data_IF_317130361465
#
_entry.id   IF_317130361465
#
_cell.length_a   1.000
_cell.length_b   1.000
_cell.length_c   1.000
_cell.angle_alpha   90.00
_cell.angle_beta   90.00
_cell.angle_gamma   90.00
#
_symmetry.space_group_name_H-M   'P 1'
#
loop_
_entity.id
_entity.type
_entity.pdbx_description
1 polymer ?
#
# COMPACT_ATOMS: atom_id res chain seq x y z
N UNK A 1 -0.02 -37.40 36.11
CA UNK A 1 0.17 -36.62 35.25
C UNK A 1 1.94 -35.60 35.41
N UNK A 2 2.94 -36.18 34.68
CA UNK A 2 3.99 -35.83 34.49
C UNK A 2 4.36 -34.52 34.45
N UNK A 3 4.70 -33.45 35.42
CA UNK A 3 4.94 -32.12 35.13
C UNK A 3 6.87 -32.28 34.65
N UNK A 4 6.61 -31.60 33.43
CA UNK A 4 7.80 -31.36 32.32
C UNK A 4 8.33 -30.30 32.70
N UNK A 5 9.61 -29.91 33.76
CA UNK A 5 10.04 -29.03 33.72
C UNK A 5 11.51 -28.45 33.14
N UNK A 6 11.00 -27.57 32.32
CA UNK A 6 12.48 -27.51 31.34
C UNK A 6 13.23 -25.83 32.33
N UNK A 7 14.24 -26.00 32.26
CA UNK A 7 14.95 -24.90 32.94
C UNK A 7 16.13 -24.14 31.25
N UNK A 8 16.05 -23.05 31.54
CA UNK A 8 17.40 -22.23 30.93
C UNK A 8 18.28 -21.92 31.21
N UNK A 9 19.48 -22.22 31.26
CA UNK A 9 20.78 -21.78 32.18
C UNK A 9 21.58 -20.56 31.18
N UNK A 10 21.80 -19.63 31.97
CA UNK A 10 22.65 -17.93 31.61
C UNK A 10 24.42 -18.01 31.78
N UNK A 11 25.00 -17.82 30.54
CA UNK A 11 26.32 -18.18 30.68
C UNK A 11 26.83 -16.95 31.28
N UNK A 12 26.26 -15.55 31.95
CA UNK A 12 26.71 -15.05 31.76
C UNK A 12 27.81 -15.16 33.85
N UNK A 13 28.84 -15.00 34.22
CA UNK A 13 29.23 -14.53 35.51
C UNK A 13 29.17 -13.83 36.65
N UNK A 14 28.40 -12.76 36.30
CA UNK A 14 27.99 -11.84 37.70
C UNK A 14 26.76 -11.59 37.76
N UNK A 15 25.58 -12.13 37.57
CA UNK A 15 24.34 -11.52 37.75
C UNK A 15 23.47 -12.40 38.45
N UNK A 16 22.90 -12.62 39.63
CA UNK A 16 21.83 -13.03 40.77
C UNK A 16 22.03 -14.63 40.53
N UNK A 17 23.45 -15.40 40.09
CA UNK A 17 23.51 -15.90 38.86
C UNK A 17 23.47 -17.36 39.07
N UNK A 18 22.21 -18.40 39.78
CA UNK A 18 22.18 -19.44 39.59
C UNK A 18 20.32 -19.72 40.04
N UNK A 19 19.45 -18.46 39.75
CA UNK A 19 18.00 -18.19 39.73
C UNK A 19 17.52 -18.70 38.87
N UNK A 20 16.93 -19.62 38.41
CA UNK A 20 16.83 -20.68 37.07
C UNK A 20 14.92 -19.95 36.51
N UNK A 21 14.84 -20.10 35.82
CA UNK A 21 13.88 -19.60 35.45
C UNK A 21 12.88 -21.02 35.30
N UNK A 22 11.70 -20.98 35.79
CA UNK A 22 10.69 -22.69 36.26
C UNK A 22 9.95 -22.58 34.48
N UNK A 23 9.65 -23.30 34.13
CA UNK A 23 8.18 -23.24 32.96
C UNK A 23 7.27 -24.39 33.64
N UNK A 24 6.42 -23.84 33.71
CA UNK A 24 5.39 -25.26 33.98
C UNK A 24 4.46 -25.54 32.90
N UNK A 25 4.09 -26.66 32.95
CA UNK A 25 2.84 -26.82 31.60
C UNK A 25 1.62 -27.23 32.70
N UNK A 26 0.65 -25.87 31.94
CA UNK A 26 -1.19 -26.52 32.29
C UNK A 26 -1.47 -27.47 31.52
N UNK A 27 -2.49 -28.66 31.90
CA UNK A 27 -3.20 -29.78 31.28
C UNK A 27 -4.43 -28.96 30.46
N UNK A 28 -4.36 -27.48 30.15
CA UNK A 28 -4.66 -26.61 29.11
C UNK A 28 -3.94 -25.41 28.47
N UNK A 29 -3.15 -25.86 27.50
CA UNK A 29 -3.16 -25.21 26.09
C UNK A 29 -1.96 -24.24 26.20
N UNK A 30 -1.81 -24.27 27.94
CA UNK A 30 -0.92 -22.99 28.76
C UNK A 30 -0.01 -23.22 29.28
N UNK A 31 1.25 -22.31 29.70
CA UNK A 31 2.18 -22.44 30.45
C UNK A 31 2.66 -21.56 31.49
N UNK A 32 3.05 -21.37 32.56
CA UNK A 32 3.37 -20.47 33.55
C UNK A 32 5.07 -20.28 33.86
N UNK A 33 5.60 -18.97 33.68
CA UNK A 33 7.19 -18.98 33.58
C UNK A 33 7.30 -17.82 35.37
N UNK A 34 8.09 -18.50 36.08
CA UNK A 34 8.26 -18.84 37.68
C UNK A 34 9.63 -18.32 37.86
N UNK A 35 9.88 -17.36 38.34
CA UNK A 35 11.26 -16.73 38.72
C UNK A 35 11.50 -16.98 40.43
N UNK A 36 11.94 -17.45 41.06
CA UNK A 36 11.96 -17.77 42.25
C UNK A 36 10.96 -18.10 42.96
N UNK A 37 9.71 -18.55 42.65
CA UNK A 37 8.25 -18.93 43.19
C UNK A 37 7.83 -17.89 42.58
N UNK A 38 8.02 -16.90 41.85
CA UNK A 38 7.01 -15.63 41.74
C UNK A 38 6.76 -15.85 40.29
N UNK A 39 5.40 -15.36 40.18
CA UNK A 39 5.13 -16.08 38.55
C UNK A 39 4.77 -14.66 37.91
N UNK A 40 5.58 -14.99 36.86
CA UNK A 40 6.12 -14.10 35.89
C UNK A 40 4.81 -13.42 35.04
N UNK A 41 4.78 -11.95 34.37
CA UNK A 41 3.63 -11.88 33.95
C UNK A 41 4.37 -11.59 32.31
N UNK A 42 3.81 -12.99 31.44
CA UNK A 42 4.33 -13.21 30.48
C UNK A 42 3.84 -12.21 29.54
N UNK A 43 4.17 -11.78 28.33
CA UNK A 43 3.27 -10.71 27.63
C UNK A 43 3.86 -11.32 25.92
N UNK A 44 2.67 -11.94 25.14
CA UNK A 44 3.03 -12.53 24.07
C UNK A 44 4.11 -11.83 23.53
N UNK A 45 5.30 -12.36 22.54
CA UNK A 45 6.12 -11.72 22.09
C UNK A 45 5.72 -11.48 20.48
N UNK A 46 4.84 -10.73 19.72
CA UNK A 46 4.82 -10.49 18.78
C UNK A 46 5.74 -10.26 17.87
N UNK A 47 6.13 -11.46 17.18
CA UNK A 47 7.36 -11.16 15.89
C UNK A 47 6.80 -10.05 15.06
N UNK A 48 7.96 -9.33 15.18
CA UNK A 48 7.76 -7.70 14.20
C UNK A 48 6.95 -8.35 13.29
N UNK A 49 5.62 -7.50 12.49
CA UNK A 49 5.04 -7.99 11.57
C UNK A 49 6.10 -7.55 10.30
N UNK A 50 6.21 -8.65 9.36
CA UNK A 50 7.30 -7.92 7.80
C UNK A 50 6.64 -6.84 7.61
N UNK A 51 7.62 -6.02 7.67
CA UNK A 51 7.51 -4.42 7.30
C UNK A 51 7.24 -4.59 5.68
N UNK A 52 6.07 -3.78 5.28
CA UNK A 52 5.62 -3.82 3.63
C UNK A 52 6.75 -2.96 3.16
N UNK A 53 6.67 -3.44 1.62
CA UNK A 53 7.89 -2.98 0.46
C UNK A 53 7.53 -1.10 0.66
N UNK A 54 6.89 -0.49 1.02
CA UNK A 54 6.50 0.96 1.09
C UNK A 54 7.89 1.12 3.07
N UNK A 55 7.11 0.73 3.89
CA UNK A 55 7.75 1.45 4.70
C UNK A 55 9.23 1.02 4.91
N UNK A 56 9.79 -0.27 3.99
CA UNK A 56 11.37 -0.28 3.99
C UNK A 56 11.61 0.64 3.00
N UNK A 57 11.07 1.31 1.93
CA UNK A 57 11.83 2.41 1.19
C UNK A 57 11.46 3.71 1.97
N UNK A 58 10.86 3.77 3.21
CA UNK A 58 10.85 5.24 3.92
C UNK A 58 11.79 5.13 4.64
N UNK A 59 11.90 3.80 5.47
CA UNK A 59 13.01 4.05 6.54
C UNK A 59 14.63 4.06 5.82
N UNK A 60 14.99 3.87 4.59
CA UNK A 60 15.88 3.75 3.45
C UNK A 60 16.02 5.60 3.35
N UNK A 61 14.98 6.06 3.16
CA UNK A 61 15.30 7.61 2.96
C UNK A 61 15.42 8.36 4.57
N UNK A 62 15.10 7.99 5.48
CA UNK A 62 15.50 8.84 6.63
C UNK A 62 16.68 8.16 7.25
N UNK A 63 16.65 6.69 7.03
CA UNK A 63 18.56 6.47 7.07
C UNK A 63 19.55 7.63 6.58
N UNK A 64 19.30 7.89 5.47
CA UNK A 64 19.93 8.98 4.45
C UNK A 64 19.85 10.46 4.93
N UNK A 65 18.70 10.61 5.73
CA UNK A 65 18.52 12.16 6.58
C UNK A 65 18.90 11.68 7.70
N UNK A 66 18.69 10.91 8.65
CA UNK A 66 20.17 10.64 9.51
C UNK A 66 21.35 10.83 9.23
N UNK A 67 22.01 10.02 8.03
CA UNK A 67 23.10 10.20 8.02
C UNK A 67 23.59 11.98 7.54
N UNK A 68 22.56 12.40 6.93
CA UNK A 68 23.13 14.34 6.66
C UNK A 68 23.15 14.89 8.12
N UNK A 69 22.19 14.12 8.71
CA UNK A 69 21.86 15.20 10.31
C UNK A 69 23.57 14.63 11.33
N UNK A 70 23.96 13.50 11.16
CA UNK A 70 25.42 12.91 12.09
C UNK A 70 26.50 13.73 11.12
N UNK A 71 26.26 13.51 9.71
CA UNK A 71 27.56 14.30 9.39
C UNK A 71 27.72 15.95 9.03
N UNK A 72 26.27 16.53 9.03
CA UNK A 72 26.57 18.05 9.05
C UNK A 72 26.81 18.71 7.18
N UNK A 73 26.96 17.78 6.72
CA UNK A 73 27.01 17.79 5.08
C UNK A 73 26.88 17.32 4.05
N UNK A 74 25.32 17.28 3.45
CA UNK A 74 24.34 16.89 2.32
C UNK A 74 25.64 15.94 1.22
N UNK A 75 26.45 16.77 0.58
CA UNK A 75 27.56 15.97 -0.63
C UNK A 75 28.41 15.12 0.07
N UNK A 76 28.79 15.17 1.72
CA UNK A 76 29.25 13.75 1.91
C UNK A 76 28.45 12.80 2.41
N UNK A 77 27.33 12.95 2.38
CA UNK A 77 26.37 12.06 2.79
C UNK A 77 25.82 11.38 1.49
N UNK A 78 25.55 12.48 0.14
CA UNK A 78 25.49 11.98 -0.70
C UNK A 78 26.29 10.85 -1.50
N UNK A 79 27.69 11.05 -1.31
CA UNK A 79 28.73 10.20 -1.34
C UNK A 79 28.86 8.64 -0.94
N UNK A 80 28.56 8.92 0.26
CA UNK A 80 28.42 7.89 1.21
C UNK A 80 27.30 7.06 0.78
N UNK A 81 25.99 7.38 0.63
CA UNK A 81 24.33 6.60 0.45
C UNK A 81 24.33 6.28 -1.21
N UNK A 82 25.18 6.62 -1.93
CA UNK A 82 25.09 7.27 -3.37
C UNK A 82 23.23 7.94 -4.12
N UNK A 83 22.73 8.60 -2.88
CA UNK A 83 21.48 9.35 -3.35
C UNK A 83 22.00 10.49 -3.61
N UNK A 84 21.60 11.19 -5.30
CA UNK A 84 21.68 12.57 -5.40
C UNK A 84 21.56 13.92 -4.01
N UNK A 85 22.20 14.92 -4.49
CA UNK A 85 21.97 15.58 -3.12
C UNK A 85 20.33 16.59 -3.55
N UNK A 86 20.11 16.61 -4.72
CA UNK A 86 19.17 17.20 -5.26
C UNK A 86 17.77 16.36 -4.74
N UNK A 87 17.88 15.25 -4.28
CA UNK A 87 16.93 13.68 -4.02
C UNK A 87 17.26 14.30 -2.36
N UNK A 88 17.95 14.34 -1.76
CA UNK A 88 18.08 14.65 -0.15
C UNK A 88 16.97 15.95 0.30
N UNK A 89 17.59 17.10 -0.09
CA UNK A 89 17.26 17.98 -0.18
C UNK A 89 15.43 18.47 -0.49
N UNK A 90 15.20 17.56 -1.58
CA UNK A 90 13.45 17.26 -1.83
C UNK A 90 13.24 16.55 -0.06
N UNK A 91 13.95 15.14 -0.07
CA UNK A 91 13.33 14.35 1.13
C UNK A 91 13.06 15.68 2.49
N UNK A 92 14.69 16.12 2.45
CA UNK A 92 14.65 17.58 3.75
C UNK A 92 13.20 18.23 3.74
N UNK A 93 12.95 18.73 2.63
CA UNK A 93 11.80 19.61 2.38
C UNK A 93 10.46 19.31 2.74
N UNK A 94 10.07 17.99 2.32
CA UNK A 94 8.95 17.32 2.45
C UNK A 94 9.09 16.49 3.92
N UNK A 95 10.31 16.68 4.43
CA UNK A 95 10.19 16.09 6.07
C UNK A 95 9.75 17.28 7.13
N UNK A 96 10.56 18.42 6.51
CA UNK A 96 9.98 19.76 7.07
C UNK A 96 8.84 20.05 6.98
N UNK A 97 7.94 20.10 6.16
CA UNK A 97 6.83 20.00 5.89
C UNK A 97 5.59 19.80 6.14
N UNK A 98 5.46 17.57 6.22
CA UNK A 98 4.83 16.68 6.49
C UNK A 98 5.05 15.33 7.18
N UNK A 99 6.25 15.92 7.94
CA UNK A 99 6.72 14.48 8.81
C UNK A 99 7.47 13.62 7.63
N UNK A 100 7.86 12.29 8.47
CA UNK A 100 8.57 11.68 8.06
C UNK A 100 7.17 10.99 7.03
N UNK A 101 6.12 11.03 7.19
CA UNK A 101 4.70 10.43 6.36
C UNK A 101 5.07 10.97 4.97
N UNK A 102 5.52 12.09 4.81
CA UNK A 102 5.35 12.82 3.72
C UNK A 102 6.53 11.86 2.80
N UNK A 103 7.34 11.33 3.44
CA UNK A 103 7.92 10.38 2.41
C UNK A 103 7.29 9.12 1.80
N UNK A 104 6.30 8.97 1.87
CA UNK A 104 5.03 8.16 0.99
C UNK A 104 5.08 8.27 0.10
N UNK A 105 4.87 7.60 -0.87
CA UNK A 105 4.76 7.84 -2.56
C UNK A 105 3.02 8.58 -2.79
N UNK A 106 3.31 10.00 -3.03
CA UNK A 106 2.25 10.64 -3.13
C UNK A 106 1.88 9.47 -4.83
N UNK A 107 0.74 9.10 -4.55
CA UNK A 107 0.02 8.65 -5.85
C UNK A 107 -1.14 10.10 -5.83
N UNK A 108 -1.18 10.13 -7.22
CA UNK A 108 -1.91 11.34 -7.50
C UNK A 108 -3.24 10.54 -8.29
N UNK A 109 -4.16 10.51 -7.28
CA UNK A 109 -5.77 10.12 -7.27
C UNK A 109 -6.19 10.63 -8.47
N UNK A 110 -6.58 9.67 -9.82
CA UNK A 110 -7.86 9.76 -10.72
C UNK A 110 -8.08 11.32 -11.26
N UNK A 111 -6.36 11.70 -11.60
CA UNK A 111 -6.60 13.25 -12.36
C UNK A 111 -7.03 12.80 -14.19
N UNK A 112 -8.13 13.26 -14.05
CA UNK A 112 -8.60 13.51 -15.56
C UNK A 112 -8.36 14.53 -16.52
N UNK A 113 -7.51 13.92 -17.42
CA UNK A 113 -6.70 14.10 -18.46
C UNK A 113 -7.51 15.30 -19.14
N UNK A 114 -7.04 16.81 -19.39
CA UNK A 114 -7.72 17.92 -20.50
C UNK A 114 -8.19 17.39 -21.21
N UNK A 115 -7.18 16.32 -22.35
CA UNK A 115 -7.26 15.85 -23.75
C UNK A 115 -8.65 14.91 -23.56
N UNK A 116 -9.34 14.59 -22.48
CA UNK A 116 -10.15 13.59 -22.35
C UNK A 116 -11.05 14.63 -22.94
N UNK A 117 -12.47 14.07 -23.61
CA UNK A 117 -13.71 14.52 -24.37
C UNK A 117 -14.73 14.78 -22.96
N UNK A 118 -15.43 15.78 -23.35
CA UNK A 118 -16.56 16.25 -22.44
C UNK A 118 -16.93 15.25 -21.75
N UNK A 119 -17.21 15.39 -20.35
CA UNK A 119 -18.10 14.03 -19.65
C UNK A 119 -19.08 14.58 -20.02
N UNK A 120 -20.21 15.03 -20.18
CA UNK A 120 -21.69 14.89 -21.01
C UNK A 120 -21.27 14.04 -22.40
N UNK A 121 -20.76 13.81 -23.16
CA UNK A 121 -20.41 12.91 -24.03
C UNK A 121 -20.41 11.89 -24.00
N UNK A 122 -18.96 11.38 -22.75
CA UNK A 122 -18.99 10.26 -22.49
C UNK A 122 -19.76 9.76 -21.20
N UNK A 123 -20.74 10.38 -20.66
CA UNK A 123 -21.86 9.84 -20.10
C UNK A 123 -22.84 9.68 -21.25
N UNK A 124 -23.08 10.06 -22.20
CA UNK A 124 -24.40 9.94 -23.24
C UNK A 124 -23.55 8.87 -23.78
N UNK A 125 -22.53 8.27 -24.26
CA UNK A 125 -21.62 7.11 -24.84
C UNK A 125 -21.69 6.03 -24.15
N UNK A 126 -21.66 6.29 -22.60
CA UNK A 126 -21.34 5.16 -21.70
C UNK A 126 -23.12 4.73 -21.52
N UNK A 127 -24.03 5.05 -21.57
CA UNK A 127 -25.56 5.08 -21.48
C UNK A 127 -26.21 4.79 -22.61
N UNK A 128 -25.83 5.20 -23.61
CA UNK A 128 -26.19 3.77 -24.68
C UNK A 128 -25.68 3.27 -25.53
N UNK A 129 -24.07 2.84 -24.39
CA UNK A 129 -23.74 1.39 -24.60
C UNK A 129 -24.00 0.51 -23.62
N UNK A 130 -24.98 1.16 -22.67
CA UNK A 130 -25.62 0.26 -22.08
C UNK A 130 -26.82 -0.23 -22.07
N UNK A 131 -27.94 0.81 -22.46
CA UNK A 131 -28.81 0.46 -23.33
C UNK A 131 -28.86 -0.46 -24.99
N UNK A 132 -27.74 -0.35 -25.51
CA UNK A 132 -27.52 -1.30 -26.76
C UNK A 132 -26.27 -1.75 -26.68
N UNK A 133 -25.81 -2.84 -25.82
CA UNK A 133 -24.57 -3.70 -25.25
C UNK A 133 -24.09 -4.43 -26.62
N UNK A 134 -24.87 -4.62 -27.41
CA UNK A 134 -24.81 -5.45 -28.46
C UNK A 134 -23.92 -4.67 -30.10
N UNK A 135 -23.86 -3.48 -29.60
CA UNK A 135 -23.46 -2.73 -30.93
C UNK A 135 -22.16 -2.79 -30.66
N UNK A 136 -21.83 -2.31 -31.82
CA UNK A 136 -20.02 -2.36 -32.12
C UNK A 136 -19.48 -0.80 -31.72
N UNK A 137 -18.34 -0.54 -32.00
CA UNK A 137 -18.18 0.98 -31.72
C UNK A 137 -18.40 2.27 -32.57
N UNK A 138 -18.44 1.15 -34.23
CA UNK A 138 -19.02 2.28 -35.21
C UNK A 138 -20.22 2.18 -35.03
N UNK A 139 -21.18 1.27 -34.92
CA UNK A 139 -22.75 1.56 -34.84
C UNK A 139 -23.24 2.70 -34.16
N UNK A 140 -22.22 2.69 -32.78
CA UNK A 140 -22.64 3.50 -31.33
C UNK A 140 -22.19 4.74 -31.87
N UNK A 141 -20.87 4.94 -32.50
CA UNK A 141 -20.88 6.52 -32.94
C UNK A 141 -21.88 6.71 -33.93
N UNK A 142 -21.86 5.97 -35.01
CA UNK A 142 -22.81 6.64 -36.11
C UNK A 142 -24.17 7.02 -35.28
N UNK A 143 -24.74 6.55 -34.72
CA UNK A 143 -26.40 6.09 -34.13
C UNK A 143 -26.25 7.14 -32.41
N UNK A 144 -25.28 7.70 -31.87
CA UNK A 144 -25.39 9.00 -31.24
C UNK A 144 -24.44 10.15 -31.74
N UNK A 145 -23.93 10.20 -33.43
CA UNK A 145 -24.06 11.48 -33.93
C UNK A 145 -25.72 11.63 -34.44
N UNK A 146 -26.07 10.86 -35.04
CA UNK A 146 -27.62 10.88 -35.79
C UNK A 146 -28.72 11.16 -34.32
N UNK A 147 -28.82 10.66 -33.15
CA UNK A 147 -29.98 10.84 -32.46
C UNK A 147 -29.39 12.10 -31.71
N UNK A 148 -27.89 12.34 -31.38
CA UNK A 148 -27.76 13.19 -30.26
C UNK A 148 -27.04 14.52 -30.74
N UNK A 149 -26.65 14.52 -31.95
CA UNK A 149 -25.87 15.16 -32.57
C UNK A 149 -24.43 15.77 -31.99
N UNK A 150 -23.89 14.22 -31.38
CA UNK A 150 -22.28 13.90 -30.89
C UNK A 150 -21.57 13.57 -31.30
N UNK A 151 -20.70 14.62 -32.46
CA UNK A 151 -19.51 14.15 -33.09
C UNK A 151 -18.38 13.26 -32.14
N UNK A 152 -18.33 12.25 -32.22
CA UNK A 152 -17.42 11.10 -31.64
C UNK A 152 -16.67 10.07 -32.59
N UNK A 153 -15.53 9.66 -32.78
CA UNK A 153 -15.22 8.75 -33.77
C UNK A 153 -15.38 7.57 -33.14
N UNK A 154 -15.35 6.46 -33.42
CA UNK A 154 -15.24 4.66 -33.30
C UNK A 154 -14.33 4.40 -32.34
N UNK A 155 -13.26 5.39 -32.48
CA UNK A 155 -11.78 5.16 -31.68
C UNK A 155 -12.16 5.93 -30.19
N UNK A 156 -12.47 7.13 -30.08
CA UNK A 156 -13.45 8.18 -29.16
C UNK A 156 -14.12 6.83 -28.32
N UNK A 157 -15.13 6.70 -29.10
CA UNK A 157 -16.24 5.32 -28.92
C UNK A 157 -15.15 4.70 -27.24
N UNK A 158 -14.24 3.90 -28.35
CA UNK A 158 -13.71 2.45 -27.47
C UNK A 158 -12.90 3.14 -26.39
N UNK A 159 -11.85 3.96 -26.45
CA UNK A 159 -11.11 4.60 -25.74
C UNK A 159 -12.29 4.85 -24.23
N UNK A 160 -13.36 6.12 -24.49
CA UNK A 160 -14.50 5.70 -23.15
C UNK A 160 -15.08 4.79 -22.81
N UNK A 161 -14.66 3.43 -23.32
CA UNK A 161 -15.36 1.84 -23.05
C UNK A 161 -13.74 1.39 -22.30
N UNK A 162 -12.99 1.55 -22.45
CA UNK A 162 -11.47 0.83 -21.98
C UNK A 162 -11.74 1.92 -20.36
N UNK A 163 -11.76 3.07 -20.22
CA UNK A 163 -11.40 3.81 -18.93
C UNK A 163 -12.91 3.58 -17.88
N UNK A 164 -13.83 2.71 -19.16
CA UNK A 164 -15.27 2.69 -18.26
C UNK A 164 -14.91 0.99 -17.34
N UNK A 165 -14.14 0.04 -18.24
CA UNK A 165 -14.15 -0.80 -17.73
C UNK A 165 -15.20 -1.58 -18.44
N UNK A 166 -15.53 -1.34 -19.76
CA UNK A 166 -16.71 -1.54 -20.60
C UNK A 166 -16.08 -1.93 -22.15
N UNK A 167 -15.26 -2.59 -22.49
CA UNK A 167 -14.66 -2.64 -23.69
C UNK A 167 -15.00 -3.93 -24.27
N UNK A 168 -15.50 -5.25 -23.86
CA UNK A 168 -15.94 -6.45 -24.15
C UNK A 168 -17.76 -6.62 -24.36
N UNK A 169 -18.68 -6.71 -24.94
CA UNK A 169 -19.83 -7.28 -25.25
C UNK A 169 -20.41 -7.52 -23.78
N UNK A 170 -19.58 -8.67 -23.13
CA UNK A 170 -19.87 -9.40 -22.15
C UNK A 170 -19.92 -8.16 -20.82
N UNK A 171 -18.71 -7.38 -20.54
CA UNK A 171 -19.26 -6.17 -19.69
C UNK A 171 -19.89 -5.46 -19.68
N UNK A 172 -20.17 -5.13 -20.78
CA UNK A 172 -21.59 -4.32 -21.31
C UNK A 172 -22.99 -4.59 -21.10
N UNK A 173 -23.88 -5.82 -21.29
CA UNK A 173 -24.68 -6.66 -21.00
C UNK A 173 -24.41 -6.51 -19.28
N UNK A 174 -23.61 -7.16 -18.63
CA UNK A 174 -23.17 -7.20 -17.23
C UNK A 174 -23.86 -6.43 -16.77
N UNK A 175 -23.12 -4.91 -16.65
CA UNK A 175 -23.43 -3.74 -16.51
C UNK A 175 -25.28 -2.75 -17.18
N UNK A 176 -25.24 -3.66 -17.78
CA UNK A 176 -26.97 -3.65 -17.99
C UNK A 176 -27.48 -3.78 -17.61
N UNK A 177 -27.29 -5.19 -16.53
CA UNK A 177 -28.10 -6.26 -15.65
C UNK A 177 -28.19 -5.18 -14.35
N UNK A 178 -26.88 -4.96 -14.16
CA UNK A 178 -26.73 -4.33 -13.06
C UNK A 178 -27.49 -2.75 -12.83
N UNK A 179 -27.63 -2.37 -13.74
CA UNK A 179 -28.48 -1.04 -14.23
C UNK A 179 -29.82 -0.85 -13.92
N UNK A 180 -30.55 -2.27 -14.03
CA UNK A 180 -31.84 -2.75 -14.30
C UNK A 180 -32.31 -2.88 -12.67
#
# INVERSE_FOLDING_TARGET
MLCRTLTIDSPLKHSITHQKIEIRNTSEKGFTAHFAGRQLKVSEVNEPSKLTKEDLEIQKKLEVLALVEKLGNVSEASRQSGVSRDMIYRHLKLVKQGGPEALKRQETPDLRHKNCVDMAIESAVVQFSIEHPHLGQQKVAMKLTEALGVDISAGGVRSIWLRNNMNTTALRVERSQESA
#
